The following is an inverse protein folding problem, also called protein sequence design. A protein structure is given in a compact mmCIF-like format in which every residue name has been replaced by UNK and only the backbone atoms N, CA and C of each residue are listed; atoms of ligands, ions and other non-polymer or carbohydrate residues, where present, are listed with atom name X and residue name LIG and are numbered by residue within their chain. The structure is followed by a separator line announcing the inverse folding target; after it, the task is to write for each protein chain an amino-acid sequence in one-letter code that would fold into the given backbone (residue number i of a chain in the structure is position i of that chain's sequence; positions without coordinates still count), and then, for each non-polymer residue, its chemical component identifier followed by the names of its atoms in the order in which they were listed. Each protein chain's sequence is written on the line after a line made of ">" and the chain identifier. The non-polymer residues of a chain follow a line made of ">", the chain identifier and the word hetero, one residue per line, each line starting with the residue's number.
data_IF_588831843741
#
_entry.id   IF_588831843741
#
_cell.length_a   1.000
_cell.length_b   1.000
_cell.length_c   1.000
_cell.angle_alpha   90.00
_cell.angle_beta   90.00
_cell.angle_gamma   90.00
#
_symmetry.space_group_name_H-M   'P 1'
#
loop_
_entity.id
_entity.type
_entity.pdbx_description
1 polymer ?
#
# COMPACT_ATOMS: atom_id res chain seq x y z
N UNK A 1 30.58 8.02 -22.28
CA UNK A 1 30.35 7.86 -21.06
C UNK A 1 32.35 7.39 -20.87
N UNK A 2 33.17 8.20 -20.85
CA UNK A 2 34.62 7.54 -20.43
C UNK A 2 34.51 7.18 -18.54
N UNK A 3 34.64 5.90 -19.04
CA UNK A 3 34.89 5.23 -17.62
C UNK A 3 36.11 5.48 -17.23
N UNK A 4 36.26 6.61 -16.28
CA UNK A 4 37.42 7.44 -15.63
C UNK A 4 38.18 6.12 -14.40
N UNK A 5 38.86 5.14 -14.56
CA UNK A 5 39.29 4.06 -13.41
C UNK A 5 40.17 4.88 -12.50
N UNK A 6 39.27 4.88 -11.41
CA UNK A 6 39.41 5.46 -10.55
C UNK A 6 40.30 4.28 -9.60
N UNK A 7 41.30 4.82 -9.38
CA UNK A 7 42.71 3.89 -8.81
C UNK A 7 42.29 3.76 -7.22
N UNK A 8 41.92 2.85 -6.75
CA UNK A 8 41.33 2.63 -4.91
C UNK A 8 42.86 1.43 -4.58
N UNK A 9 43.16 2.50 -3.75
CA UNK A 9 44.25 1.81 -3.13
C UNK A 9 44.14 0.87 -1.54
N UNK A 10 44.25 -0.47 -1.66
CA UNK A 10 43.87 -0.56 -0.21
C UNK A 10 45.06 -1.51 0.54
N UNK A 11 45.17 -2.08 1.68
CA UNK A 11 46.44 -2.89 2.47
C UNK A 11 45.39 -4.51 2.72
N UNK A 12 46.35 -5.48 2.32
CA UNK A 12 45.48 -6.58 2.62
C UNK A 12 47.10 -7.28 3.37
N UNK A 13 46.31 -8.42 4.09
CA UNK A 13 47.37 -8.64 5.07
C UNK A 13 48.94 -9.94 4.19
N UNK A 14 49.79 -10.33 4.69
CA UNK A 14 50.76 -10.48 3.43
C UNK A 14 50.18 -12.25 2.92
N UNK A 15 49.37 -13.12 3.76
CA UNK A 15 48.95 -14.20 3.60
C UNK A 15 47.72 -14.36 2.57
N UNK A 16 46.98 -13.36 2.69
CA UNK A 16 46.46 -12.68 1.33
C UNK A 16 46.96 -12.30 0.21
N UNK A 17 47.77 -11.51 0.21
CA UNK A 17 48.90 -11.29 -0.84
C UNK A 17 49.44 -12.34 -1.80
N UNK A 18 49.90 -13.58 -0.86
CA UNK A 18 51.03 -14.81 -1.54
C UNK A 18 50.03 -15.29 -2.60
N UNK A 19 48.93 -15.56 -1.27
CA UNK A 19 47.34 -16.45 -2.17
C UNK A 19 47.15 -16.20 -3.37
N UNK A 20 46.39 -14.70 -3.76
CA UNK A 20 46.41 -13.50 -4.82
C UNK A 20 47.45 -13.87 -5.48
N UNK A 21 48.60 -13.39 -5.60
CA UNK A 21 50.23 -13.52 -6.36
C UNK A 21 49.94 -14.85 -7.09
N UNK A 22 49.88 -16.55 -6.59
CA UNK A 22 49.96 -17.57 -6.91
C UNK A 22 48.83 -17.78 -7.57
N UNK A 23 47.42 -16.97 -6.80
CA UNK A 23 46.24 -17.62 -8.09
C UNK A 23 46.62 -16.52 -9.37
N UNK A 24 47.34 -15.84 -9.34
CA UNK A 24 47.43 -14.67 -10.70
C UNK A 24 48.20 -15.38 -11.34
N UNK A 25 48.87 -16.22 -10.64
CA UNK A 25 50.23 -17.13 -12.09
C UNK A 25 49.38 -18.29 -12.10
N UNK A 26 48.46 -19.13 -11.55
CA UNK A 26 48.08 -20.11 -11.63
C UNK A 26 46.75 -19.91 -13.16
N UNK A 27 46.23 -18.55 -12.79
CA UNK A 27 45.11 -18.46 -13.67
C UNK A 27 45.62 -17.60 -14.53
N UNK A 28 46.56 -16.85 -14.82
CA UNK A 28 47.49 -16.18 -15.95
C UNK A 28 46.73 -14.35 -16.04
N UNK A 29 45.92 -14.31 -14.81
CA UNK A 29 45.00 -13.08 -15.06
C UNK A 29 45.78 -12.11 -14.36
N UNK A 30 45.43 -10.70 -14.52
CA UNK A 30 46.41 -9.68 -13.38
C UNK A 30 45.37 -9.67 -11.96
N UNK A 31 46.20 -8.98 -11.29
CA UNK A 31 45.72 -9.10 -9.81
C UNK A 31 44.22 -8.25 -9.83
N UNK A 32 44.57 -7.16 -10.52
CA UNK A 32 43.29 -6.46 -10.73
C UNK A 32 41.86 -7.50 -11.35
N UNK A 33 42.23 -7.99 -11.97
CA UNK A 33 40.93 -8.32 -12.91
C UNK A 33 40.83 -9.28 -11.75
N UNK A 34 41.19 -10.50 -10.81
CA UNK A 34 40.98 -11.22 -9.68
C UNK A 34 40.58 -10.76 -8.83
N UNK A 35 40.35 -9.43 -8.25
CA UNK A 35 40.02 -8.77 -7.62
C UNK A 35 39.04 -7.85 -7.88
N UNK A 36 38.37 -7.65 -9.19
CA UNK A 36 37.69 -7.28 -10.13
C UNK A 36 36.39 -8.32 -9.78
N UNK A 37 36.49 -9.69 -10.35
CA UNK A 37 35.98 -10.78 -10.59
C UNK A 37 35.19 -11.18 -8.87
N UNK A 38 36.46 -11.24 -8.17
CA UNK A 38 35.83 -11.69 -6.85
C UNK A 38 34.57 -10.35 -6.24
N UNK A 39 35.00 -8.90 -6.22
CA UNK A 39 33.89 -8.23 -5.82
C UNK A 39 32.78 -8.37 -6.81
N UNK A 40 32.70 -8.61 -8.11
CA UNK A 40 31.14 -8.74 -8.72
C UNK A 40 30.86 -10.04 -8.37
N UNK A 41 31.67 -10.97 -7.59
CA UNK A 41 30.88 -12.61 -7.17
C UNK A 41 30.07 -12.39 -6.04
N UNK A 42 31.00 -11.90 -5.08
CA UNK A 42 30.15 -11.14 -3.27
C UNK A 42 29.33 -10.00 -3.86
N UNK A 43 29.26 -9.21 -4.89
CA UNK A 43 28.19 -8.36 -4.73
C UNK A 43 26.60 -9.07 -5.64
N UNK A 44 27.06 -9.65 -7.10
CA UNK A 44 25.97 -10.78 -7.20
C UNK A 44 25.53 -11.57 -6.30
N UNK A 45 25.98 -12.56 -5.12
CA UNK A 45 25.77 -13.24 -4.10
C UNK A 45 24.43 -12.62 -3.18
N UNK A 46 25.45 -11.38 -2.64
CA UNK A 46 25.09 -10.34 -1.61
C UNK A 46 23.26 -9.81 -2.39
N UNK A 47 23.43 -9.12 -3.73
CA UNK A 47 22.58 -8.94 -4.28
C UNK A 47 21.07 -10.04 -4.39
N UNK A 48 21.51 -11.22 -4.99
CA UNK A 48 20.38 -12.16 -4.96
C UNK A 48 20.06 -12.34 -3.17
N UNK A 49 20.96 -12.16 -2.60
CA UNK A 49 20.53 -12.74 -0.89
C UNK A 49 19.52 -11.72 -0.37
N UNK A 50 19.72 -10.36 -0.73
CA UNK A 50 19.16 -9.27 0.39
C UNK A 50 17.86 -9.04 -0.54
N UNK A 51 17.48 -9.18 -1.39
CA UNK A 51 16.15 -9.49 -2.71
C UNK A 51 15.37 -10.42 -2.67
N UNK A 52 15.63 -11.43 -1.93
CA UNK A 52 15.12 -12.72 -1.94
C UNK A 52 14.22 -12.88 -0.81
N UNK A 53 15.22 -12.63 0.50
CA UNK A 53 15.01 -12.90 1.82
C UNK A 53 13.78 -12.12 2.73
N UNK A 54 13.90 -10.53 1.98
CA UNK A 54 13.24 -9.45 2.15
C UNK A 54 11.74 -9.67 1.28
N UNK A 55 11.63 -9.48 0.64
CA UNK A 55 10.30 -9.89 -0.30
C UNK A 55 9.80 -10.96 -0.04
N UNK A 56 10.28 -12.01 0.32
CA UNK A 56 9.61 -13.16 0.45
C UNK A 56 8.89 -12.82 1.93
N UNK A 57 9.37 -12.24 2.61
CA UNK A 57 8.66 -12.07 4.19
C UNK A 57 7.71 -11.30 4.16
N UNK A 58 7.70 -10.04 3.43
CA UNK A 58 6.95 -9.27 3.27
C UNK A 58 6.22 -9.56 2.47
N UNK A 59 5.51 -10.01 1.28
CA UNK A 59 5.18 -10.83 0.55
C UNK A 59 4.04 -12.24 1.70
N UNK A 60 4.79 -12.94 1.84
CA UNK A 60 3.93 -13.90 2.81
C UNK A 60 3.13 -13.34 4.17
N UNK A 61 3.74 -12.13 5.02
CA UNK A 61 2.80 -11.55 5.94
C UNK A 61 1.79 -10.74 4.84
N UNK A 62 1.57 -10.18 4.15
CA UNK A 62 0.53 -9.70 2.86
C UNK A 62 -0.60 -10.72 2.23
N UNK A 63 -0.07 -11.81 1.99
CA UNK A 63 -1.21 -12.80 1.73
C UNK A 63 -1.87 -13.41 3.47
N UNK A 64 -0.89 -13.31 4.18
CA UNK A 64 -1.54 -13.60 5.64
C UNK A 64 -2.58 -12.78 6.06
N UNK A 65 -2.56 -11.58 6.16
CA UNK A 65 -3.15 -10.83 6.43
C UNK A 65 -4.46 -10.15 5.52
N UNK A 66 -4.15 -10.74 4.01
CA UNK A 66 -5.43 -10.79 3.33
C UNK A 66 -6.51 -11.78 3.57
N UNK A 67 -5.80 -13.06 3.60
CA UNK A 67 -6.71 -13.80 4.05
C UNK A 67 -6.91 -13.94 5.40
N UNK A 68 -6.52 -13.60 6.86
CA UNK A 68 -7.64 -13.18 7.67
C UNK A 68 -8.74 -12.01 7.60
N UNK A 69 -8.21 -10.91 6.45
CA UNK A 69 -9.40 -10.08 6.36
C UNK A 69 -10.36 -10.72 5.43
N UNK A 70 -10.14 -11.74 4.82
CA UNK A 70 -11.22 -12.01 3.62
C UNK A 70 -12.10 -13.08 4.61
N UNK A 71 -11.76 -13.70 5.58
CA UNK A 71 -12.13 -14.63 6.76
C UNK A 71 -13.13 -13.38 7.84
N UNK A 72 -12.40 -12.12 7.95
CA UNK A 72 -13.58 -11.32 8.88
C UNK A 72 -14.49 -10.49 7.66
N UNK A 73 -14.30 -10.44 6.58
CA UNK A 73 -15.39 -10.00 5.73
C UNK A 73 -16.68 -10.97 5.92
N UNK A 74 -16.47 -12.47 5.41
CA UNK A 74 -17.18 -13.41 5.57
C UNK A 74 -18.51 -13.48 6.57
N UNK A 75 -17.64 -13.06 7.79
CA UNK A 75 -17.98 -13.25 9.40
C UNK A 75 -19.50 -12.65 9.27
N UNK A 76 -19.10 -11.44 8.33
CA UNK A 76 -19.88 -9.84 8.74
C UNK A 76 -21.08 -10.37 7.93
N UNK A 77 -20.94 -10.88 6.60
CA UNK A 77 -22.50 -11.24 5.90
C UNK A 77 -23.54 -11.71 6.40
N UNK A 78 -23.60 -13.03 7.67
CA UNK A 78 -24.36 -13.39 8.33
C UNK A 78 -25.11 -12.00 9.39
N UNK A 79 -24.14 -11.14 9.59
CA UNK A 79 -24.46 -9.72 10.41
C UNK A 79 -25.56 -8.94 9.87
N UNK A 80 -25.10 -9.04 8.60
CA UNK A 80 -25.84 -7.74 7.86
C UNK A 80 -27.19 -8.13 7.46
N UNK A 81 -27.27 -9.70 6.71
CA UNK A 81 -28.85 -10.19 7.00
C UNK A 81 -29.86 -10.26 7.85
N UNK A 82 -29.10 -10.51 9.45
CA UNK A 82 -29.40 -9.76 10.79
C UNK A 82 -29.63 -8.65 10.91
N UNK A 83 -29.42 -7.63 10.41
CA UNK A 83 -29.47 -6.11 10.36
C UNK A 83 -30.79 -5.99 9.60
N UNK A 84 -30.46 -6.34 8.36
CA UNK A 84 -31.78 -6.20 7.18
C UNK A 84 -33.26 -6.82 7.50
N UNK A 85 -33.20 -7.85 8.12
CA UNK A 85 -34.49 -9.01 8.36
C UNK A 85 -35.16 -7.48 9.67
N UNK A 86 -33.67 -7.33 11.20
CA UNK A 86 -34.46 -5.98 12.22
C UNK A 86 -34.91 -4.94 11.58
N UNK A 87 -34.64 -4.36 10.68
CA UNK A 87 -35.14 -3.09 9.78
C UNK A 87 -36.19 -3.09 9.40
N UNK A 88 -36.64 -4.15 8.43
CA UNK A 88 -37.69 -4.93 7.89
C UNK A 88 -38.94 -4.86 8.88
N UNK A 89 -38.53 -5.47 9.94
CA UNK A 89 -39.30 -5.88 11.50
C UNK A 89 -39.94 -4.04 11.75
N UNK A 90 -38.97 -3.36 11.95
CA UNK A 90 -39.11 -2.19 12.34
C UNK A 90 -39.92 -1.23 11.76
N UNK A 91 -39.83 -1.08 10.24
CA UNK A 91 -40.60 -0.69 9.20
C UNK A 91 -42.44 -1.17 9.18
N UNK A 92 -42.15 -2.54 9.63
CA UNK A 92 -43.44 -3.50 9.69
C UNK A 92 -44.27 -2.86 11.27
N UNK A 93 -43.71 -3.08 12.21
CA UNK A 93 -44.00 -2.14 13.80
C UNK A 93 -44.59 -0.58 13.00
N UNK A 94 -43.64 0.12 12.55
CA UNK A 94 -44.11 1.63 12.64
C UNK A 94 -45.36 1.69 11.51
N UNK A 95 -45.52 1.12 10.85
CA UNK A 95 -46.88 0.71 10.26
C UNK A 95 -48.00 0.53 10.71
N UNK A 96 -47.84 -0.79 11.57
CA UNK A 96 -49.18 -0.97 12.62
C UNK A 96 -49.16 0.30 13.92
N UNK A 97 -48.10 0.89 14.32
CA UNK A 97 -48.20 1.33 15.45
C UNK A 97 -48.91 3.11 15.45
N UNK A 98 -48.26 3.47 14.04
CA UNK A 98 -48.80 4.96 13.46
C UNK A 98 -49.84 4.93 12.82
N UNK A 99 -51.13 4.32 12.78
CA UNK A 99 -52.29 4.75 12.00
C UNK A 99 -52.27 6.14 10.94
N UNK A 100 -51.86 6.26 9.80
CA UNK A 100 -52.14 7.53 8.88
C UNK A 100 -53.23 8.07 9.83
N UNK A 101 -52.58 9.09 10.19
CA UNK A 101 -53.60 10.27 10.79
C UNK A 101 -54.01 11.13 9.69
N UNK A 102 -55.45 10.40 8.70
CA UNK A 102 -55.55 11.32 7.69
C UNK A 102 -55.74 13.00 8.01
N UNK A 103 -54.89 13.55 8.61
CA UNK A 103 -54.96 15.41 8.91
C UNK A 103 -54.67 15.57 7.08
N UNK A 104 -55.74 16.20 6.42
CA UNK A 104 -55.95 17.02 5.61
C UNK A 104 -54.31 18.51 5.90
N UNK A 105 -53.80 18.67 4.67
CA UNK A 105 -52.57 19.59 4.79
C UNK A 105 -52.96 20.94 4.57
N UNK A 106 -53.71 21.62 5.83
CA UNK A 106 -53.95 22.97 5.94
C UNK A 106 -53.51 23.62 7.03
N UNK A 107 -52.14 23.36 7.17
CA UNK A 107 -51.08 23.93 7.92
C UNK A 107 -50.53 25.42 7.19
N UNK A 108 -50.82 26.01 7.47
CA UNK A 108 -50.72 27.79 7.51
C UNK A 108 -48.50 27.74 7.30
N UNK A 109 -48.10 26.58 7.64
CA UNK A 109 -46.75 26.61 7.72
C UNK A 109 -45.96 26.35 6.27
N UNK A 110 -47.25 25.44 5.62
CA UNK A 110 -46.96 25.45 3.91
C UNK A 110 -46.89 26.04 3.37
N UNK A 111 -47.50 27.27 3.76
CA UNK A 111 -47.15 28.45 2.59
C UNK A 111 -46.57 29.36 2.78
N UNK A 112 -45.71 29.23 3.40
CA UNK A 112 -44.41 30.03 3.91
C UNK A 112 -42.99 29.22 3.74
N UNK A 113 -43.28 27.91 3.06
CA UNK A 113 -42.04 27.64 2.48
C UNK A 113 -42.29 27.40 0.88
N UNK A 114 -43.23 27.82 0.41
CA UNK A 114 -43.58 28.17 -0.90
C UNK A 114 -43.14 29.85 -1.54
N UNK A 115 -42.28 30.12 -0.59
CA UNK A 115 -41.86 31.76 -0.89
C UNK A 115 -40.35 31.68 -1.61
N UNK A 116 -40.73 31.06 -2.68
CA UNK A 116 -39.56 30.63 -3.40
C UNK A 116 -38.54 31.82 -4.10
N UNK A 117 -37.84 32.42 -3.21
CA UNK A 117 -36.60 34.05 -3.70
C UNK A 117 -35.39 33.61 -2.59
N UNK A 118 -34.89 32.66 -2.95
CA UNK A 118 -33.66 32.90 -2.78
C UNK A 118 -32.15 31.37 -3.61
N UNK A 119 -32.41 32.23 -5.00
CA UNK A 119 -31.28 31.30 -5.83
C UNK A 119 -30.14 31.62 -4.88
N UNK A 120 -29.65 30.64 -4.15
CA UNK A 120 -28.20 30.21 -4.45
C UNK A 120 -27.64 28.97 -4.90
N UNK A 121 -27.46 28.32 -5.95
CA UNK A 121 -26.67 27.05 -6.29
C UNK A 121 -25.30 27.18 -5.80
N UNK A 122 -24.68 26.03 -4.85
CA UNK A 122 -23.66 26.19 -4.88
C UNK A 122 -22.45 25.86 -5.73
N UNK A 123 -21.60 27.21 -5.80
CA UNK A 123 -20.38 27.25 -7.17
C UNK A 123 -19.36 26.88 -6.13
N UNK A 124 -18.90 25.94 -7.02
CA UNK A 124 -17.33 25.13 -6.95
C UNK A 124 -16.15 25.88 -6.41
N UNK A 125 -15.17 24.81 -6.03
CA UNK A 125 -13.83 25.13 -6.22
C UNK A 125 -12.91 25.57 -5.00
N UNK A 126 -12.54 24.25 -4.39
CA UNK A 126 -11.13 24.57 -3.17
C UNK A 126 -10.19 24.58 -4.30
N UNK A 127 -9.90 25.74 -4.85
CA UNK A 127 -8.24 25.32 -5.63
C UNK A 127 -7.02 26.92 -4.63
N UNK A 128 -6.93 26.47 -3.50
CA UNK A 128 -6.02 27.78 -2.83
C UNK A 128 -4.44 26.50 -2.01
N UNK A 129 -4.19 25.58 -2.21
CA UNK A 129 -3.48 25.11 -1.75
C UNK A 129 -2.29 24.85 -2.72
N UNK A 130 -1.92 25.63 -4.01
CA UNK A 130 -0.35 25.91 -4.09
C UNK A 130 -0.05 27.15 -4.30
N UNK A 131 0.95 27.02 -2.78
CA UNK A 131 1.56 28.19 -2.52
C UNK A 131 3.03 28.67 -3.55
N UNK A 132 3.08 29.82 -3.55
CA UNK A 132 4.47 30.67 -4.33
C UNK A 132 5.29 30.91 -2.93
#
# INVERSE_FOLDING_TARGET
>A
MSLNNTKIETTVSSEWAEQLHQLSLETGHSLEELVQEAIGQYLDKTRVFLSSQSVDLEYFNLQKELLDLQGKVESLKPLLNKVAKLEAKIVALEKIVIPELSLSPSSTFSQLLTDDNDQDEPDEVLTDFLVD
#
